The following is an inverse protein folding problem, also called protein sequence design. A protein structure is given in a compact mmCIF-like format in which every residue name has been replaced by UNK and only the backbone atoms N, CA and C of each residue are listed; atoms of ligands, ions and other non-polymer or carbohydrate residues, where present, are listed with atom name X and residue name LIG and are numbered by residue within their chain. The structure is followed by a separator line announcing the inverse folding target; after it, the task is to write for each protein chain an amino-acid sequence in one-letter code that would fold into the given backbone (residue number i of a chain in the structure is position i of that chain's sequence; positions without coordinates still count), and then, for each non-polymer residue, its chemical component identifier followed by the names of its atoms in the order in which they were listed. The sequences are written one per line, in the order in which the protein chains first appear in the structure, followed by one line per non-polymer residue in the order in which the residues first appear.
data_IF_478719648006
#
_entry.id   IF_478719648006
#
_cell.length_a   1.000
_cell.length_b   1.000
_cell.length_c   1.000
_cell.angle_alpha   90.00
_cell.angle_beta   90.00
_cell.angle_gamma   90.00
#
_symmetry.space_group_name_H-M   'P 1'
#
loop_
_entity.id
_entity.type
_entity.pdbx_description
1 polymer ?
#
# COMPACT_ATOMS: atom_id res chain seq x y z
N UNK A 1 -17.27 5.44 5.60
CA UNK A 1 -15.89 5.32 5.90
C UNK A 1 -15.29 4.63 4.20
N UNK A 2 -13.94 5.44 4.11
CA UNK A 2 -13.46 4.79 2.72
C UNK A 2 -12.89 3.69 2.76
N UNK A 3 -12.80 2.97 1.54
CA UNK A 3 -12.35 1.71 1.86
C UNK A 3 -10.52 1.89 0.98
N UNK A 4 -10.10 1.18 1.63
CA UNK A 4 -8.32 1.75 1.11
C UNK A 4 -7.69 0.37 0.65
N UNK A 5 -7.54 0.02 -0.73
CA UNK A 5 -7.11 -1.12 -0.56
C UNK A 5 -5.27 -1.33 -0.34
N UNK A 6 -4.73 -2.04 0.36
CA UNK A 6 -3.19 -1.78 0.89
C UNK A 6 -2.42 -2.56 -0.39
N UNK A 7 -1.89 -1.58 -1.11
CA UNK A 7 -0.77 -1.90 -2.45
C UNK A 7 0.67 -1.79 -2.13
N UNK A 8 1.09 -2.06 -0.52
CA UNK A 8 2.36 -2.07 0.34
C UNK A 8 3.11 -3.15 0.27
N UNK A 9 4.06 -3.88 1.01
CA UNK A 9 5.12 -4.54 1.18
C UNK A 9 4.50 -5.66 2.33
N UNK A 10 3.37 -4.40 3.77
CA UNK A 10 3.48 -4.82 4.43
C UNK A 10 1.95 -5.25 5.32
N UNK A 11 1.34 -6.15 5.79
CA UNK A 11 -0.01 -6.23 6.24
C UNK A 11 0.11 -4.85 6.99
N UNK A 12 -1.32 -4.17 6.71
CA UNK A 12 -1.91 -2.75 7.26
C UNK A 12 -1.94 -3.48 8.85
N UNK A 13 -1.37 -1.56 9.72
CA UNK A 13 -1.45 -1.74 11.32
C UNK A 13 -2.77 -2.28 11.19
N UNK A 14 -2.85 -1.60 12.95
CA UNK A 14 -4.66 -2.23 13.50
C UNK A 14 -5.19 -0.61 12.83
N UNK A 15 -4.07 0.87 13.21
CA UNK A 15 -4.47 2.22 12.83
C UNK A 15 -4.72 2.35 12.06
N UNK A 16 -3.89 1.64 10.69
CA UNK A 16 -4.28 1.64 9.48
C UNK A 16 -5.53 1.29 9.08
N UNK A 17 -5.98 -0.20 9.59
CA UNK A 17 -7.17 -0.92 9.48
C UNK A 17 -8.37 -0.28 9.94
N UNK A 18 -8.34 1.10 11.24
CA UNK A 18 -9.33 1.45 11.62
C UNK A 18 -9.68 2.79 11.25
N UNK A 19 -8.71 3.26 9.87
CA UNK A 19 -9.02 4.15 8.63
C UNK A 19 -10.02 3.53 7.56
N UNK A 20 -9.67 2.12 7.29
CA UNK A 20 -10.31 1.59 6.30
C UNK A 20 -9.45 0.79 5.00
N UNK A 21 -8.00 0.72 5.82
CA UNK A 21 -7.39 -0.15 5.29
C UNK A 21 -7.57 -1.46 5.20
N UNK A 22 -7.79 -2.30 3.95
CA UNK A 22 -7.86 -3.43 3.81
C UNK A 22 -6.96 -4.21 3.24
N UNK A 23 -6.44 -5.49 3.15
CA UNK A 23 -5.13 -6.10 2.97
C UNK A 23 -6.00 -7.09 1.80
N UNK A 24 -5.19 -7.48 0.51
CA UNK A 24 -5.68 -7.96 -0.46
C UNK A 24 -5.56 -9.64 0.53
N UNK A 25 -6.46 -10.26 -0.35
CA UNK A 25 -6.29 -11.95 0.07
C UNK A 25 -4.65 -12.41 -0.42
N UNK A 26 -3.85 -13.32 0.63
CA UNK A 26 -2.78 -13.33 0.86
C UNK A 26 -2.16 -13.73 -0.81
N UNK A 27 -3.16 -14.60 -1.77
CA UNK A 27 -2.14 -15.16 -3.20
C UNK A 27 -1.97 -13.79 -3.74
N UNK A 28 -2.87 -12.18 -4.03
CA UNK A 28 -2.57 -11.25 -4.52
C UNK A 28 -1.69 -10.31 -3.75
N UNK A 29 -1.84 -10.27 -2.04
CA UNK A 29 -0.73 -9.34 -1.55
C UNK A 29 0.75 -9.81 -1.61
N UNK A 30 0.85 -11.39 -1.23
CA UNK A 30 2.43 -12.25 -1.94
C UNK A 30 2.71 -11.42 -3.26
N UNK A 31 2.35 -11.34 -4.06
CA UNK A 31 2.31 -11.07 -5.47
C UNK A 31 2.80 -9.50 -5.44
N UNK A 32 1.80 -8.74 -4.57
CA UNK A 32 2.36 -7.33 -4.67
C UNK A 32 3.33 -7.14 -4.03
N UNK A 33 3.90 -8.06 -3.07
CA UNK A 33 5.36 -8.30 -1.85
C UNK A 33 6.98 -8.46 -2.77
N UNK A 34 6.34 -9.11 -4.13
CA UNK A 34 7.00 -10.04 -4.65
C UNK A 34 7.89 -8.24 -5.66
N UNK A 35 6.30 -7.70 -6.39
CA UNK A 35 6.71 -6.60 -7.62
C UNK A 35 7.76 -5.80 -6.64
N UNK A 36 7.02 -5.02 -5.47
CA UNK A 36 7.60 -4.25 -4.45
C UNK A 36 8.95 -4.53 -3.87
N UNK A 37 9.39 -5.43 -4.23
CA UNK A 37 10.91 -6.05 -3.59
C UNK A 37 11.82 -5.99 -4.96
N UNK A 38 12.96 -5.54 -4.59
CA UNK A 38 14.11 -5.86 -5.46
C UNK A 38 15.52 -5.99 -5.07
N UNK A 39 15.99 -7.36 -5.12
CA UNK A 39 17.25 -7.53 -4.62
C UNK A 39 18.69 -7.14 -5.83
N UNK A 40 17.97 -6.80 -7.24
CA UNK A 40 19.03 -6.23 -7.67
C UNK A 40 18.42 -4.85 -8.33
N UNK A 41 19.58 -4.00 -8.81
CA UNK A 41 19.38 -2.90 -9.44
C UNK A 41 18.57 -2.80 -10.63
N UNK A 42 16.85 -2.13 -10.82
CA UNK A 42 16.33 -2.61 -11.85
C UNK A 42 16.51 -1.70 -12.72
N UNK A 43 16.16 -2.10 -14.35
CA UNK A 43 15.76 -1.32 -15.27
C UNK A 43 14.97 -0.78 -15.56
N UNK A 44 14.58 0.32 -16.01
CA UNK A 44 13.45 1.57 -16.41
C UNK A 44 12.12 0.41 -16.57
N UNK A 45 12.42 -0.75 -18.09
CA UNK A 45 11.45 -1.37 -18.67
C UNK A 45 11.07 -2.37 -16.94
N UNK A 46 11.68 -3.02 -16.72
CA UNK A 46 11.17 -3.52 -15.35
C UNK A 46 10.29 -3.03 -14.33
N UNK A 47 10.64 -1.17 -14.22
CA UNK A 47 9.87 -0.62 -13.37
C UNK A 47 8.72 -0.37 -13.82
N UNK A 48 8.21 -0.29 -15.50
CA UNK A 48 6.93 -0.09 -15.97
C UNK A 48 6.12 -1.54 -15.67
N UNK A 49 6.67 -2.65 -15.92
CA UNK A 49 6.37 -4.08 -16.06
C UNK A 49 5.85 -4.16 -14.64
N UNK A 50 6.30 -3.98 -13.75
CA UNK A 50 6.12 -4.24 -12.27
C UNK A 50 4.85 -3.34 -11.80
N UNK A 51 4.79 -2.23 -12.18
CA UNK A 51 3.98 -1.25 -11.83
C UNK A 51 2.73 -1.67 -12.80
N UNK A 52 2.51 -2.29 -14.07
CA UNK A 52 1.53 -2.56 -14.96
C UNK A 52 1.02 -3.77 -13.93
N UNK A 53 2.06 -4.85 -13.37
CA UNK A 53 1.22 -6.07 -12.98
C UNK A 53 0.78 -5.93 -11.30
N UNK A 54 0.92 -4.70 -11.27
CA UNK A 54 0.47 -4.50 -9.77
C UNK A 54 -0.68 -3.75 -9.72
N UNK A 55 -1.15 -2.92 -11.05
CA UNK A 55 -2.32 -2.52 -11.15
C UNK A 55 -3.26 -3.46 -11.66
N UNK A 56 -2.98 -4.34 -12.46
CA UNK A 56 -3.28 -5.62 -13.42
C UNK A 56 -3.93 -6.96 -12.03
N UNK A 57 -3.04 -6.37 -10.80
CA UNK A 57 -3.70 -7.45 -9.50
C UNK A 57 -4.77 -6.72 -8.44
N UNK A 58 -4.61 -5.17 -8.68
CA UNK A 58 -5.74 -4.31 -8.17
C UNK A 58 -6.73 -4.56 -8.85
N UNK A 59 -6.89 -4.75 -10.24
CA UNK A 59 -8.07 -4.94 -11.03
C UNK A 59 -8.75 -5.85 -11.26
N UNK A 60 -7.90 -7.46 -11.00
CA UNK A 60 -8.63 -8.71 -10.67
C UNK A 60 -9.31 -8.23 -9.25
N UNK A 61 -8.69 -7.71 -8.31
CA UNK A 61 -9.05 -7.92 -7.15
C UNK A 61 -10.70 -7.37 -7.15
N UNK A 62 -10.52 -6.23 -7.60
CA UNK A 62 -11.78 -5.21 -7.42
C UNK A 62 -13.12 -5.86 -8.35
N UNK A 63 -12.49 -6.29 -9.86
CA UNK A 63 -13.69 -6.77 -10.52
C UNK A 63 -14.67 -8.55 -10.08
N UNK A 64 -12.76 -9.16 -9.02
CA UNK A 64 -13.55 -10.76 -8.81
C UNK A 64 -14.51 -9.74 -7.25
N UNK A 65 -13.93 -9.16 -6.49
CA UNK A 65 -14.73 -8.97 -5.24
C UNK A 65 -16.24 -8.26 -5.66
N UNK A 66 -16.88 -7.56 -7.02
CA UNK A 66 -17.67 -6.61 -7.23
C UNK A 66 -18.68 -8.25 -7.80
N UNK A 67 -18.06 -8.60 -8.70
CA UNK A 67 -18.92 -10.11 -8.93
C UNK A 67 -19.26 -10.66 -7.84
N UNK A 68 -18.29 -11.19 -7.00
CA UNK A 68 -18.37 -12.12 -5.61
C UNK A 68 -19.53 -11.38 -4.84
N UNK A 69 -20.01 -10.43 -4.69
CA UNK A 69 -20.60 -9.75 -4.51
C UNK A 69 -22.19 -8.72 -4.81
N UNK A 70 -22.29 -9.32 -5.91
CA UNK A 70 -23.35 -8.33 -6.61
C UNK A 70 -23.20 -7.18 -7.39
N UNK A 71 -22.23 -6.72 -6.65
CA UNK A 71 -22.26 -5.06 -6.82
C UNK A 71 -21.75 -4.66 -7.64
N UNK A 72 -22.21 -3.08 -8.74
CA UNK A 72 -21.25 -2.53 -9.46
C UNK A 72 -19.95 -2.20 -9.29
N UNK A 73 -18.73 -2.32 -10.19
CA UNK A 73 -17.74 -1.79 -10.39
C UNK A 73 -17.93 -0.12 -9.50
N UNK A 74 -17.08 -0.13 -8.52
CA UNK A 74 -16.85 1.06 -7.94
C UNK A 74 -16.21 2.16 -9.09
N UNK A 75 -16.69 3.31 -8.87
CA UNK A 75 -16.11 4.88 -9.49
C UNK A 75 -14.73 4.92 -9.58
N UNK A 76 -14.71 5.06 -7.68
CA UNK A 76 -13.79 5.52 -7.25
C UNK A 76 -13.14 4.57 -6.34
N UNK A 77 -11.61 4.48 -6.45
CA UNK A 77 -11.13 3.45 -5.80
C UNK A 77 -9.62 4.19 -4.73
N UNK A 78 -9.65 4.07 -3.74
CA UNK A 78 -8.39 4.36 -3.04
C UNK A 78 -7.25 3.31 -3.06
N UNK A 79 -6.26 3.95 -2.82
CA UNK A 79 -5.06 2.48 -2.47
C UNK A 79 -4.30 3.40 -2.11
N UNK A 80 -3.77 2.36 -0.75
CA UNK A 80 -2.31 2.85 -0.16
C UNK A 80 -1.09 2.38 -1.05
N UNK A 81 -0.41 3.53 -1.21
CA UNK A 81 1.05 3.03 -1.75
C UNK A 81 2.36 3.25 -1.04
N UNK A 82 3.15 2.62 -1.26
CA UNK A 82 4.51 2.38 -0.01
C UNK A 82 5.66 1.28 -0.93
N UNK A 83 6.83 1.96 -0.75
CA UNK A 83 7.69 1.25 -1.26
C UNK A 83 9.06 2.09 -1.90
N UNK A 84 9.93 1.52 -2.84
CA UNK A 84 10.93 2.05 -3.55
C UNK A 84 10.17 3.28 -4.30
N UNK A 85 10.84 4.25 -3.53
CA UNK A 85 10.76 5.77 -4.40
C UNK A 85 10.68 5.78 -6.08
N UNK A 86 11.93 5.12 -6.59
CA UNK A 86 12.16 4.90 -8.17
C UNK A 86 10.68 4.03 -8.80
N UNK A 87 10.35 3.52 -8.11
CA UNK A 87 9.05 2.64 -8.36
C UNK A 87 7.84 3.66 -8.68
N UNK A 88 7.39 4.59 -7.31
CA UNK A 88 6.38 4.73 -7.29
C UNK A 88 5.47 5.68 -8.35
N UNK A 89 6.68 6.58 -8.94
CA UNK A 89 6.06 7.69 -9.98
C UNK A 89 5.20 6.40 -11.10
N UNK A 90 6.50 5.45 -11.84
CA UNK A 90 5.62 4.24 -12.55
C UNK A 90 3.90 3.83 -12.17
N UNK A 91 4.23 3.31 -10.88
CA UNK A 91 2.97 2.63 -10.37
C UNK A 91 1.74 3.71 -10.10
N UNK A 92 2.03 5.18 -9.93
CA UNK A 92 1.54 6.52 -10.12
C UNK A 92 0.62 6.48 -11.47
N UNK A 93 1.20 6.56 -12.35
CA UNK A 93 1.35 6.84 -13.85
C UNK A 93 0.19 5.67 -14.43
N UNK A 94 0.84 4.11 -13.99
CA UNK A 94 -0.01 3.06 -14.51
C UNK A 94 -1.12 3.02 -13.84
N UNK A 95 -1.49 3.51 -12.46
CA UNK A 95 -2.85 3.62 -11.85
C UNK A 95 -3.71 4.72 -12.45
N UNK A 96 -3.28 6.29 -13.10
CA UNK A 96 -3.88 6.93 -13.40
C UNK A 96 -4.11 6.40 -15.02
N UNK A 97 -3.23 5.85 -15.56
CA UNK A 97 -4.02 5.08 -17.03
C UNK A 97 -5.19 4.06 -16.96
N UNK A 98 -5.96 3.89 -16.13
CA UNK A 98 -6.83 3.39 -15.71
C UNK A 98 -8.21 3.92 -16.00
N UNK A 99 -8.82 3.77 -17.32
CA UNK A 99 -9.85 5.03 -17.52
C UNK A 99 -11.33 5.14 -16.82
N UNK A 100 -11.38 3.45 -16.42
CA UNK A 100 -12.75 3.31 -16.18
C UNK A 100 -13.01 3.36 -14.46
N UNK A 101 -11.86 3.24 -13.66
CA UNK A 101 -11.70 3.78 -12.44
C UNK A 101 -10.90 4.90 -11.99
N UNK A 102 -11.83 5.97 -10.88
CA UNK A 102 -11.16 7.13 -10.77
C UNK A 102 -10.13 6.34 -8.91
N UNK A 103 -9.00 5.81 -9.49
CA UNK A 103 -7.84 5.51 -8.87
C UNK A 103 -7.24 6.69 -7.77
N UNK A 104 -7.48 6.92 -6.59
CA UNK A 104 -6.75 7.60 -5.89
C UNK A 104 -5.60 7.10 -5.59
N UNK A 105 -4.08 7.17 -5.18
CA UNK A 105 -2.80 6.85 -4.68
C UNK A 105 -2.94 7.61 -3.30
N UNK A 106 -2.80 6.99 -2.02
CA UNK A 106 -2.79 7.48 -0.59
C UNK A 106 -1.63 7.10 -0.26
N UNK A 107 -0.69 7.82 0.65
CA UNK A 107 0.74 7.86 1.17
C UNK A 107 0.39 7.86 2.82
N UNK A 108 0.71 6.71 3.58
CA UNK A 108 0.67 6.31 4.76
C UNK A 108 1.88 7.82 5.64
N UNK A 109 1.40 8.58 6.37
CA UNK A 109 2.33 9.72 6.81
C UNK A 109 2.14 9.04 8.25
N UNK A 110 3.58 8.82 8.61
CA UNK A 110 3.67 8.38 9.78
C UNK A 110 4.74 9.13 10.67
N UNK A 111 4.41 9.35 12.09
CA UNK A 111 4.96 10.15 13.21
C UNK A 111 6.18 9.47 13.83
N UNK A 112 7.47 9.78 14.07
CA UNK A 112 8.51 9.11 14.26
C UNK A 112 8.72 9.24 16.09
N UNK A 113 8.13 9.04 16.99
CA UNK A 113 8.18 8.78 18.26
C UNK A 113 9.60 8.26 18.86
N UNK A 114 10.24 8.78 19.85
CA UNK A 114 11.24 8.15 20.54
C UNK A 114 11.40 8.70 21.97
N UNK A 115 11.18 7.62 22.40
CA UNK A 115 11.14 7.87 24.08
C UNK A 115 12.08 7.06 24.69
N UNK A 116 12.35 7.11 25.82
CA UNK A 116 13.43 6.32 26.78
C UNK A 116 12.89 5.81 28.07
N UNK A 117 13.19 4.15 27.90
CA UNK A 117 12.05 3.27 28.72
C UNK A 117 13.25 2.60 30.08
N UNK A 118 13.26 2.92 31.32
CA UNK A 118 14.06 2.35 31.92
C UNK A 118 13.77 1.36 31.86
N UNK A 119 15.15 0.25 32.52
CA UNK A 119 14.92 -1.29 32.40
C UNK A 119 15.70 -1.58 34.02
N UNK A 120 14.87 -2.96 34.35
CA UNK A 120 14.59 -3.13 36.10
C UNK A 120 16.42 -3.60 36.12
N UNK A 121 17.07 -3.31 35.44
CA UNK A 121 18.34 -3.58 35.60
C UNK A 121 19.28 -1.96 35.83
N UNK A 122 18.38 -1.23 35.64
CA UNK A 122 18.82 0.62 36.15
C UNK A 122 19.38 0.81 34.77
N UNK A 123 19.84 -0.16 33.60
CA UNK A 123 19.84 0.10 32.32
C UNK A 123 18.56 1.15 31.50
N UNK A 124 19.18 1.71 30.44
CA UNK A 124 18.25 2.73 29.43
C UNK A 124 18.26 2.13 28.11
N UNK A 125 16.74 1.96 27.59
CA UNK A 125 16.20 1.33 26.19
C UNK A 125 16.29 2.66 25.63
N UNK A 126 16.45 3.13 24.52
CA UNK A 126 15.96 3.81 23.66
C UNK A 126 14.76 3.57 22.10
N UNK A 127 13.68 3.56 22.65
CA UNK A 127 12.52 3.03 21.77
C UNK A 127 12.29 4.24 20.73
N UNK A 128 12.29 4.10 19.09
CA UNK A 128 11.61 4.33 18.30
C UNK A 128 10.39 3.81 17.41
N UNK A 129 9.12 4.43 16.99
CA UNK A 129 8.30 3.86 17.44
C UNK A 129 7.30 4.80 16.06
N UNK A 130 6.94 4.15 14.92
CA UNK A 130 6.29 5.04 13.78
C UNK A 130 5.17 4.88 14.29
N UNK A 131 4.07 5.77 14.56
CA UNK A 131 3.03 5.81 14.32
C UNK A 131 2.02 6.03 13.57
N UNK A 132 1.27 5.59 12.69
CA UNK A 132 0.22 6.06 11.63
C UNK A 132 -0.67 7.47 12.32
N UNK A 133 -0.51 8.25 11.66
CA UNK A 133 -1.06 10.00 11.26
C UNK A 133 -2.06 10.28 10.50
N UNK A 134 -1.84 9.40 8.87
CA UNK A 134 -3.41 9.71 8.41
C UNK A 134 -2.80 9.32 6.84
N UNK A 135 -3.41 10.49 5.99
CA UNK A 135 -2.77 9.81 4.95
C UNK A 135 -2.90 10.72 4.15
N UNK A 136 -1.79 11.15 2.97
CA UNK A 136 -1.57 12.20 2.02
C UNK A 136 -1.95 11.92 0.29
N UNK A 137 -2.71 12.66 -0.09
CA UNK A 137 -3.17 12.23 -1.87
C UNK A 137 -2.16 12.73 -2.04
N UNK A 138 -1.81 12.17 -3.50
CA UNK A 138 -0.83 12.97 -4.54
C UNK A 138 -1.45 13.01 -5.64
#
# INVERSE_FOLDING_TARGET
MKTIINLTQHRATSEQIAEGVIDLPEVLSSRVRELLTFDILPEKTALKERANNIVKLLDMYITEEAMRTERPLPKKVYVMLGGAPYLMRYLENALNGFWYYDIIPLYAFTERVSYEETQPDGTVKKVSSFKHAGFVEV
#
